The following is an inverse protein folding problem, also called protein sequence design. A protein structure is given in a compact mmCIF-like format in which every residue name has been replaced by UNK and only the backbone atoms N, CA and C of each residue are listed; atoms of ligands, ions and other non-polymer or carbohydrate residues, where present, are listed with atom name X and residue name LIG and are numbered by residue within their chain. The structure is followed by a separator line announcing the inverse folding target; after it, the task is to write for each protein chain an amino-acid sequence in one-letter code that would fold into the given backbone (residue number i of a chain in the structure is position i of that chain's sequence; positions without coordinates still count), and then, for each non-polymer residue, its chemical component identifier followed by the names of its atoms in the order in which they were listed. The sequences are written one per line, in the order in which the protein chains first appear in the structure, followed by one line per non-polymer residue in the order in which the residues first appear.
data_IF_611160321115
#
_entry.id   IF_611160321115
#
_cell.length_a   1.000
_cell.length_b   1.000
_cell.length_c   1.000
_cell.angle_alpha   90.00
_cell.angle_beta   90.00
_cell.angle_gamma   90.00
#
_symmetry.space_group_name_H-M   'P 1'
#
loop_
_entity.id
_entity.type
_entity.pdbx_description
1 polymer ?
#
# COMPACT_ATOMS: atom_id res chain seq x y z
N UNK A 1 -24.25 2.36 -7.93
CA UNK A 1 -23.42 3.33 -8.27
C UNK A 1 -22.75 3.92 -6.45
N UNK A 2 -22.00 4.23 -5.63
CA UNK A 2 -22.02 4.91 -4.25
C UNK A 2 -21.86 5.98 -4.61
N UNK A 3 -23.14 6.57 -3.74
CA UNK A 3 -22.90 8.53 -3.29
C UNK A 3 -21.59 8.62 -3.48
N UNK A 4 -21.47 9.85 -3.99
CA UNK A 4 -19.42 10.68 -3.66
C UNK A 4 -19.27 10.88 -2.18
N UNK A 5 -20.62 11.13 -1.48
CA UNK A 5 -20.96 11.63 -0.07
C UNK A 5 -20.36 10.14 0.64
N UNK A 6 -20.51 8.81 0.42
CA UNK A 6 -19.97 7.82 1.09
C UNK A 6 -18.34 7.69 1.13
N UNK A 7 -17.78 7.88 -0.09
CA UNK A 7 -16.63 7.83 -0.75
C UNK A 7 -16.02 9.39 0.02
N UNK A 8 -16.36 10.09 0.52
CA UNK A 8 -15.48 11.29 1.01
C UNK A 8 -15.38 11.33 2.49
N UNK A 9 -17.16 10.78 3.20
CA UNK A 9 -17.20 10.42 4.73
C UNK A 9 -15.88 9.21 4.87
N UNK A 10 -16.04 8.12 3.99
CA UNK A 10 -14.71 6.99 4.33
C UNK A 10 -13.53 7.69 4.43
N UNK A 11 -13.17 8.64 3.60
CA UNK A 11 -11.22 8.56 3.95
C UNK A 11 -11.47 9.88 4.52
N UNK A 12 -12.41 10.48 4.99
CA UNK A 12 -12.36 11.60 5.66
C UNK A 12 -12.27 11.22 7.37
N UNK A 13 -13.31 10.04 7.29
CA UNK A 13 -13.32 9.41 8.64
C UNK A 13 -12.03 8.38 9.02
N UNK A 14 -11.19 7.80 8.09
CA UNK A 14 -9.66 6.99 8.09
C UNK A 14 -9.02 8.14 8.31
N UNK A 15 -8.65 9.51 7.86
CA UNK A 15 -7.89 10.88 7.97
C UNK A 15 -7.93 11.21 9.63
N UNK A 16 -9.36 10.74 10.40
CA UNK A 16 -9.96 11.66 11.63
C UNK A 16 -9.23 10.17 12.95
N UNK A 17 -9.84 9.20 11.83
CA UNK A 17 -9.67 7.48 13.16
C UNK A 17 -7.95 7.75 13.10
N UNK A 18 -7.36 8.15 12.30
CA UNK A 18 -5.75 7.80 12.84
C UNK A 18 -4.71 8.98 13.28
N UNK A 19 -5.52 10.06 13.32
CA UNK A 19 -5.28 11.09 14.19
C UNK A 19 -5.56 10.99 15.84
N UNK A 20 -6.14 10.55 15.77
CA UNK A 20 -6.20 10.38 17.66
C UNK A 20 -7.80 11.23 18.20
N UNK A 21 -8.26 11.79 17.50
CA UNK A 21 -9.39 12.80 17.81
C UNK A 21 -10.85 11.84 17.88
N UNK A 22 -11.20 11.11 18.64
CA UNK A 22 -12.95 10.98 19.48
C UNK A 22 -12.66 11.11 20.49
N UNK A 23 -12.92 12.38 21.08
CA UNK A 23 -13.53 12.27 22.40
C UNK A 23 -14.92 12.40 22.41
N UNK A 24 -15.01 11.34 22.15
CA UNK A 24 -16.68 11.39 22.71
C UNK A 24 -16.63 10.80 24.40
N UNK A 25 -16.81 11.74 24.26
CA UNK A 25 -17.73 11.80 25.86
C UNK A 25 -19.20 11.36 26.14
N UNK A 26 -19.47 10.05 26.64
CA UNK A 26 -20.58 9.53 27.00
C UNK A 26 -20.96 8.12 27.41
N UNK A 27 -21.34 9.35 28.56
CA UNK A 27 -22.14 8.61 30.00
C UNK A 27 -22.67 6.97 30.10
N UNK A 28 -22.27 6.29 31.04
CA UNK A 28 -22.49 4.89 31.43
C UNK A 28 -23.71 4.95 31.25
N UNK A 29 -24.24 3.90 30.76
CA UNK A 29 -25.49 3.09 30.52
C UNK A 29 -25.19 1.77 31.28
N UNK A 30 -25.23 1.07 32.00
CA UNK A 30 -24.91 -0.58 32.47
C UNK A 30 -26.27 -1.34 32.25
N UNK A 31 -26.03 -1.91 31.35
CA UNK A 31 -27.23 -3.17 31.35
C UNK A 31 -26.09 -4.50 31.42
N UNK A 32 -25.95 -5.11 31.84
CA UNK A 32 -25.01 -6.81 31.96
C UNK A 32 -26.88 -7.60 32.24
N UNK A 33 -26.61 -9.23 32.30
CA UNK A 33 -25.97 -9.96 32.61
C UNK A 33 -26.60 -11.76 31.10
N UNK A 34 -25.61 -12.33 31.14
CA UNK A 34 -25.60 -13.74 31.33
C UNK A 34 -25.27 -15.03 30.45
N UNK A 35 -24.54 -15.25 30.70
CA UNK A 35 -24.18 -16.94 30.09
C UNK A 35 -25.06 -17.92 30.51
N UNK A 36 -24.60 -18.98 29.75
CA UNK A 36 -22.85 -20.08 30.11
C UNK A 36 -23.22 -20.99 28.58
N UNK A 37 -21.86 -21.67 28.74
CA UNK A 37 -21.61 -23.05 28.22
C UNK A 37 -22.08 -24.55 28.57
N UNK A 38 -21.82 -25.43 28.30
CA UNK A 38 -20.87 -26.59 28.43
C UNK A 38 -19.70 -26.87 26.91
N UNK A 39 -19.18 -28.07 27.63
CA UNK A 39 -18.03 -28.43 26.91
C UNK A 39 -18.83 -30.52 26.11
N UNK A 40 -17.82 -30.97 25.64
CA UNK A 40 -16.77 -31.28 25.11
C UNK A 40 -16.83 -32.46 23.72
N UNK A 41 -15.93 -32.29 22.85
CA UNK A 41 -15.74 -32.95 21.98
C UNK A 41 -16.02 -34.52 21.60
N UNK A 42 -15.29 -35.20 20.02
CA UNK A 42 -14.46 -35.49 19.69
C UNK A 42 -14.06 -35.40 18.36
N UNK A 43 -12.51 -35.69 17.81
CA UNK A 43 -12.45 -35.93 16.64
C UNK A 43 -12.99 -37.30 15.73
N UNK A 44 -12.83 -36.99 14.67
CA UNK A 44 -11.90 -37.79 13.66
C UNK A 44 -10.92 -37.80 13.02
N UNK A 45 -10.05 -37.75 12.32
CA UNK A 45 -8.88 -37.42 11.04
C UNK A 45 -9.11 -38.16 10.01
N UNK A 46 -8.74 -38.16 8.96
CA UNK A 46 -9.18 -36.89 7.94
C UNK A 46 -8.92 -37.82 6.49
N UNK A 47 -9.77 -37.09 5.58
CA UNK A 47 -9.76 -37.67 4.12
C UNK A 47 -9.31 -36.56 3.24
N UNK A 48 -9.32 -36.55 1.73
CA UNK A 48 -8.99 -35.92 1.05
C UNK A 48 -9.57 -35.17 -0.19
N UNK A 49 -9.32 -33.62 -0.52
CA UNK A 49 -10.07 -33.32 -1.44
C UNK A 49 -11.35 -32.25 -1.22
N UNK A 50 -11.19 -31.28 -0.55
CA UNK A 50 -11.73 -30.12 -0.36
C UNK A 50 -11.56 -28.51 -1.05
N UNK A 51 -11.38 -28.19 -2.40
CA UNK A 51 -12.55 -27.52 -3.02
C UNK A 51 -12.24 -26.16 -2.89
N UNK A 52 -12.11 -25.45 -3.48
CA UNK A 52 -12.03 -23.96 -4.19
C UNK A 52 -12.71 -23.01 -3.13
N UNK A 53 -11.72 -22.76 -2.18
CA UNK A 53 -12.23 -21.63 -1.32
C UNK A 53 -12.38 -20.18 -2.29
N UNK A 54 -13.27 -19.33 -2.19
CA UNK A 54 -13.23 -17.87 -2.71
C UNK A 54 -12.17 -17.19 -1.83
N UNK A 55 -10.88 -16.68 -2.57
CA UNK A 55 -10.40 -15.71 -2.58
C UNK A 55 -10.42 -14.44 -1.56
N UNK A 56 -9.53 -14.53 -0.68
CA UNK A 56 -10.06 -13.48 1.10
C UNK A 56 -10.11 -12.11 -0.11
N UNK A 57 -11.26 -11.21 0.62
CA UNK A 57 -11.13 -9.90 0.38
C UNK A 57 -9.97 -9.28 0.71
N UNK A 58 -9.72 -8.28 -0.53
CA UNK A 58 -8.70 -7.00 -1.15
C UNK A 58 -8.33 -6.07 0.43
N UNK A 59 -9.02 -6.27 1.65
CA UNK A 59 -9.17 -5.64 2.56
C UNK A 59 -8.03 -5.71 3.61
N UNK A 60 -7.24 -6.78 3.96
CA UNK A 60 -6.49 -7.22 4.55
C UNK A 60 -5.17 -7.12 4.33
N UNK A 61 -4.84 -6.98 3.05
CA UNK A 61 -2.93 -6.62 2.90
C UNK A 61 -2.53 -5.79 3.99
N UNK A 62 -1.64 -6.29 5.36
CA UNK A 62 -1.02 -5.62 5.66
C UNK A 62 -0.14 -5.11 5.21
N UNK A 63 0.10 -3.61 4.87
CA UNK A 63 1.37 -3.36 4.69
C UNK A 63 2.12 -3.02 5.67
N UNK A 64 3.58 -3.00 5.59
CA UNK A 64 4.61 -3.79 6.28
C UNK A 64 4.88 -2.28 7.36
N UNK A 65 5.03 -2.87 8.38
CA UNK A 65 5.64 -1.53 9.25
C UNK A 65 6.43 -0.80 8.71
N UNK A 66 7.63 -0.84 8.35
CA UNK A 66 8.49 0.27 7.35
C UNK A 66 7.62 1.17 6.83
N UNK A 67 6.51 0.54 6.34
CA UNK A 67 5.84 1.82 5.02
C UNK A 67 5.01 2.55 5.86
N UNK A 68 4.30 1.55 6.61
CA UNK A 68 3.51 2.13 7.96
C UNK A 68 4.49 3.26 8.70
N UNK A 69 5.28 3.39 9.34
CA UNK A 69 6.46 4.16 9.71
C UNK A 69 6.79 5.16 8.64
N UNK A 70 6.78 5.49 7.62
CA UNK A 70 7.44 5.87 6.46
C UNK A 70 6.12 6.84 6.30
N UNK A 71 5.11 6.50 6.11
CA UNK A 71 3.28 6.95 5.82
C UNK A 71 2.85 8.08 6.94
N UNK A 72 2.89 7.25 8.59
CA UNK A 72 3.54 8.25 9.63
C UNK A 72 4.22 9.77 9.65
N UNK A 73 5.68 9.40 9.48
CA UNK A 73 6.18 10.63 9.27
C UNK A 73 6.09 11.71 7.93
N UNK A 74 5.32 11.35 7.22
CA UNK A 74 4.74 11.96 5.70
C UNK A 74 3.69 12.61 6.22
N UNK A 75 2.59 12.31 7.12
CA UNK A 75 1.34 12.66 7.78
C UNK A 75 1.56 13.91 8.80
N UNK A 76 2.70 14.06 9.46
CA UNK A 76 3.20 15.19 10.27
C UNK A 76 3.59 16.59 10.00
N UNK A 77 3.85 16.16 8.53
CA UNK A 77 4.20 17.69 7.52
C UNK A 77 2.81 18.47 6.64
N UNK A 78 1.63 17.77 7.54
CA UNK A 78 0.48 18.09 6.99
C UNK A 78 -0.46 18.49 8.03
N UNK A 79 -0.69 19.91 8.32
CA UNK A 79 -2.12 19.65 9.94
C UNK A 79 -3.75 19.45 9.11
N UNK A 80 -4.47 19.15 9.69
CA UNK A 80 -5.86 18.82 9.31
C UNK A 80 -6.77 19.49 8.78
N UNK A 81 -6.66 21.01 8.79
CA UNK A 81 -7.02 21.79 8.03
C UNK A 81 -6.66 21.41 6.48
N UNK A 82 -5.28 21.63 6.40
CA UNK A 82 -4.86 21.71 5.01
C UNK A 82 -5.12 20.36 4.20
N UNK A 83 -4.82 19.23 4.80
CA UNK A 83 -5.00 18.13 4.47
C UNK A 83 -6.40 18.11 3.45
N UNK A 84 -7.94 19.16 4.86
CA UNK A 84 -9.12 18.91 4.16
C UNK A 84 -8.92 20.00 2.89
N UNK A 85 -8.44 20.75 2.67
CA UNK A 85 -8.11 21.79 1.65
C UNK A 85 -7.90 21.13 0.65
N UNK A 86 -6.74 20.05 0.68
CA UNK A 86 -6.47 19.08 -0.42
C UNK A 86 -7.22 17.96 -1.08
N UNK A 87 -7.85 17.31 0.10
CA UNK A 87 -8.61 16.31 -0.04
C UNK A 87 -9.73 17.08 -1.10
N UNK A 88 -10.57 18.10 -0.99
CA UNK A 88 -11.18 19.14 -1.20
C UNK A 88 -11.14 19.59 -2.87
N UNK A 89 -9.86 19.82 -3.09
CA UNK A 89 -10.03 20.13 -4.16
C UNK A 89 -9.69 18.81 -5.17
N UNK A 90 -9.46 17.75 -4.58
CA UNK A 90 -8.76 16.42 -5.31
C UNK A 90 -10.41 15.36 -6.09
N UNK A 91 -11.25 16.03 -4.89
CA UNK A 91 -12.92 15.48 -4.88
C UNK A 91 -13.81 16.39 -5.90
N UNK A 92 -13.33 17.64 -4.85
CA UNK A 92 -14.83 18.42 -5.34
C UNK A 92 -14.24 20.05 -5.64
N UNK A 93 -13.58 19.95 -6.46
CA UNK A 93 -12.85 20.99 -7.01
C UNK A 93 -12.79 22.43 -6.01
N UNK A 94 -12.51 22.32 -5.13
CA UNK A 94 -11.96 23.37 -3.87
C UNK A 94 -10.72 24.24 -4.53
N UNK A 95 -10.52 25.30 -3.61
CA UNK A 95 -9.35 25.83 -3.57
C UNK A 95 -8.28 25.46 -2.66
N UNK A 96 -6.83 25.78 -3.03
CA UNK A 96 -5.80 25.61 -1.68
C UNK A 96 -5.01 26.81 -1.35
N UNK A 97 -5.32 26.66 0.10
CA UNK A 97 -4.49 28.44 0.07
C UNK A 97 -2.99 28.19 0.01
N UNK A 98 -2.38 29.71 0.35
CA UNK A 98 -0.85 29.59 0.23
C UNK A 98 0.02 29.07 0.76
N UNK A 99 -0.45 28.59 2.52
CA UNK A 99 0.26 28.22 3.50
C UNK A 99 -0.09 26.62 3.30
N UNK A 100 -1.38 26.21 2.96
CA UNK A 100 -1.51 24.71 3.06
C UNK A 100 -0.74 23.94 1.29
N UNK A 101 -0.60 25.08 0.27
CA UNK A 101 0.56 24.58 -1.00
C UNK A 101 1.99 24.68 -0.35
N UNK A 102 2.69 25.47 0.50
CA UNK A 102 3.52 24.91 1.29
C UNK A 102 4.02 23.75 2.43
N UNK A 103 2.83 23.53 2.79
CA UNK A 103 2.93 22.31 3.73
C UNK A 103 2.80 21.06 3.19
N UNK A 104 2.06 20.67 1.30
CA UNK A 104 2.22 19.94 0.76
C UNK A 104 3.54 19.90 0.44
N UNK A 105 4.38 21.51 0.21
CA UNK A 105 5.44 20.65 -1.16
C UNK A 105 6.47 20.24 0.03
N UNK A 106 6.48 21.15 0.89
CA UNK A 106 7.49 21.20 1.90
C UNK A 106 7.86 19.72 2.40
N UNK A 107 6.45 18.67 2.62
CA UNK A 107 7.02 17.23 2.97
C UNK A 107 7.82 16.42 1.96
N UNK A 108 8.13 17.15 0.97
CA UNK A 108 8.67 16.31 -0.57
C UNK A 108 7.89 15.36 -1.34
N UNK A 109 9.04 15.61 -2.58
CA UNK A 109 7.68 14.60 -3.59
C UNK A 109 7.56 13.61 -2.81
N UNK A 110 8.04 12.48 -2.02
CA UNK A 110 8.07 11.55 -1.83
C UNK A 110 7.06 10.94 -1.09
N UNK A 111 7.01 12.09 0.29
CA UNK A 111 5.72 11.31 0.81
C UNK A 111 4.57 12.14 0.25
N UNK A 112 4.37 13.28 -1.03
CA UNK A 112 3.36 13.18 -1.98
C UNK A 112 2.75 12.15 -2.41
N UNK A 113 3.65 11.34 -3.04
CA UNK A 113 3.62 10.02 -3.84
C UNK A 113 3.54 8.96 -2.82
N UNK A 114 3.93 8.69 -1.61
CA UNK A 114 3.63 7.36 -0.71
C UNK A 114 2.31 7.71 -0.38
N UNK A 115 1.84 8.71 0.12
CA UNK A 115 0.08 9.02 0.11
C UNK A 115 -0.91 9.12 -0.73
N UNK A 116 -0.05 9.19 -2.02
CA UNK A 116 -1.38 9.15 -2.96
C UNK A 116 -1.12 7.65 -3.39
N UNK A 117 0.05 6.82 -3.58
CA UNK A 117 -0.42 5.44 -3.60
C UNK A 117 -0.95 4.60 -2.64
N UNK A 118 -0.84 5.00 -1.20
CA UNK A 118 -1.93 4.64 0.02
C UNK A 118 -3.53 5.07 -0.20
N UNK A 119 -3.99 6.34 -0.73
CA UNK A 119 -5.03 6.87 -1.47
C UNK A 119 -5.27 5.56 -2.43
N UNK A 120 -4.47 5.10 -3.47
CA UNK A 120 -4.88 4.77 -4.74
C UNK A 120 -5.36 3.17 -4.03
N UNK A 121 -4.44 2.64 -3.02
CA UNK A 121 -4.90 1.17 -2.38
C UNK A 121 -6.40 1.25 -1.53
N UNK A 122 -6.71 2.45 -1.28
CA UNK A 122 -7.84 2.38 -0.41
C UNK A 122 -9.28 2.95 -1.61
N UNK A 123 -8.98 3.21 -2.57
CA UNK A 123 -9.91 3.38 -3.59
C UNK A 123 -9.92 2.29 -4.62
N UNK A 124 -11.09 1.81 -4.38
CA UNK A 124 -11.31 0.09 -5.93
C UNK A 124 -11.93 0.59 -6.57
N UNK A 125 -12.17 2.23 -7.16
CA UNK A 125 -12.56 2.75 -8.33
C UNK A 125 -11.66 3.16 -9.54
N UNK A 126 -11.81 2.46 -10.51
CA UNK A 126 -10.34 2.89 -11.58
C UNK A 126 -10.84 4.07 -12.58
N UNK A 127 -12.12 4.39 -12.90
CA UNK A 127 -12.12 5.43 -13.45
C UNK A 127 -11.74 6.86 -12.69
N UNK A 128 -12.76 7.28 -11.89
CA UNK A 128 -12.36 8.13 -10.51
C UNK A 128 -10.85 8.06 -10.13
N UNK A 129 -10.02 6.90 -10.08
CA UNK A 129 -8.92 6.85 -9.16
C UNK A 129 -7.86 7.87 -10.10
N UNK A 130 -7.91 7.85 -11.91
CA UNK A 130 -7.49 8.42 -12.86
C UNK A 130 -7.37 9.70 -12.91
N UNK A 131 -8.83 10.33 -12.45
CA UNK A 131 -9.13 12.09 -12.29
C UNK A 131 -8.44 12.29 -11.11
N UNK A 132 -8.10 11.38 -9.85
CA UNK A 132 -7.88 11.76 -8.96
C UNK A 132 -6.67 12.21 -8.34
N UNK A 133 -5.69 10.77 -9.17
CA UNK A 133 -4.12 11.19 -9.34
C UNK A 133 -4.15 12.51 -10.13
N UNK A 134 -4.38 12.32 -11.52
CA UNK A 134 -4.29 13.64 -11.90
C UNK A 134 -4.63 15.03 -11.60
N UNK A 135 -5.68 14.64 -10.62
CA UNK A 135 -5.59 16.24 -9.79
C UNK A 135 -4.71 16.26 -8.88
N UNK A 136 -4.06 15.50 -8.34
CA UNK A 136 -3.57 15.44 -6.94
C UNK A 136 -1.19 16.09 -7.54
N UNK A 137 -1.65 15.12 -9.10
CA UNK A 137 -0.47 15.90 -9.45
C UNK A 137 -0.26 17.50 -9.95
N UNK A 138 -1.58 17.54 -10.45
CA UNK A 138 -1.76 19.14 -11.05
C UNK A 138 -1.77 20.48 -9.71
N UNK A 139 -2.74 19.79 -8.38
CA UNK A 139 -2.18 20.64 -7.25
C UNK A 139 -0.76 20.66 -7.03
N UNK A 140 0.32 19.59 -7.10
CA UNK A 140 1.43 19.76 -6.73
C UNK A 140 1.89 20.50 -7.07
N UNK A 141 1.64 20.46 -9.02
CA UNK A 141 2.50 21.37 -9.55
C UNK A 141 2.53 23.22 -9.65
N UNK A 142 0.81 23.02 -9.06
CA UNK A 142 0.24 24.75 -9.00
C UNK A 142 1.52 24.96 -7.43
N UNK A 143 1.30 24.60 -6.34
CA UNK A 143 1.79 24.53 -4.98
C UNK A 143 3.16 24.65 -5.28
N UNK A 144 4.07 23.87 -6.33
CA UNK A 144 5.36 24.23 -6.35
C UNK A 144 5.80 25.26 -7.03
N UNK A 145 4.72 26.05 -7.62
CA UNK A 145 5.28 27.60 -8.48
C UNK A 145 4.93 28.37 -7.17
N UNK A 146 4.23 27.95 -5.72
CA UNK A 146 3.84 28.89 -5.35
C UNK A 146 4.59 29.25 -4.20
N UNK A 147 4.97 27.92 -3.37
CA UNK A 147 5.75 28.51 -2.53
C UNK A 147 7.38 27.48 -2.93
N UNK A 148 8.45 27.55 -3.52
CA UNK A 148 9.51 26.76 -4.47
C UNK A 148 10.18 26.29 -3.03
N UNK A 149 10.65 25.10 -3.19
CA UNK A 149 11.03 24.38 -2.32
C UNK A 149 12.70 24.99 -1.90
N UNK A 150 13.25 24.95 -1.16
CA UNK A 150 14.92 25.31 -0.98
C UNK A 150 15.36 23.31 -2.06
N UNK A 151 15.81 24.01 -3.24
CA UNK A 151 15.84 22.87 -3.71
C UNK A 151 17.39 22.05 -3.54
N UNK A 152 17.89 21.03 -2.70
CA UNK A 152 18.81 20.61 -2.29
C UNK A 152 19.17 20.52 -3.75
N UNK A 153 20.64 20.68 -4.10
CA UNK A 153 20.83 20.16 -5.75
C UNK A 153 21.37 18.91 -6.21
N UNK A 154 21.35 18.12 -4.64
CA UNK A 154 21.03 16.35 -5.25
C UNK A 154 19.95 15.72 -5.60
N UNK A 155 18.66 16.62 -5.84
CA UNK A 155 17.02 16.24 -6.42
C UNK A 155 17.28 15.57 -8.32
N UNK A 156 18.52 15.21 -8.79
CA UNK A 156 18.43 15.03 -9.80
C UNK A 156 18.32 12.81 -10.17
N UNK A 157 16.98 12.93 -10.02
CA UNK A 157 16.04 11.58 -9.57
C UNK A 157 14.72 11.56 -10.24
N UNK A 158 14.00 12.30 -11.07
CA UNK A 158 12.95 12.50 -11.37
C UNK A 158 12.55 11.36 -12.49
N UNK A 159 13.36 10.95 -13.24
CA UNK A 159 13.38 10.02 -13.93
C UNK A 159 13.09 8.46 -13.57
N UNK A 160 12.65 8.19 -12.79
CA UNK A 160 12.68 6.75 -11.80
C UNK A 160 12.00 6.70 -10.99
N UNK A 161 10.81 7.22 -10.89
CA UNK A 161 9.60 6.27 -10.55
C UNK A 161 8.91 5.76 -9.26
N UNK A 162 10.32 6.37 -8.25
CA UNK A 162 10.20 5.52 -6.41
C UNK A 162 10.39 6.39 -5.55
N UNK A 163 9.69 7.15 -4.46
CA UNK A 163 9.84 7.45 -3.71
C UNK A 163 11.13 7.09 -2.75
N UNK A 164 11.66 8.33 -2.38
CA UNK A 164 13.28 8.11 -1.67
C UNK A 164 12.98 7.02 -0.43
N UNK A 165 11.60 7.44 0.31
CA UNK A 165 10.89 6.29 1.85
C UNK A 165 10.07 5.01 0.88
N UNK A 166 9.73 4.64 -0.08
CA UNK A 166 9.51 3.25 -0.35
C UNK A 166 11.01 2.95 -1.20
N UNK A 167 11.68 3.37 -1.62
CA UNK A 167 13.04 2.74 -2.02
C UNK A 167 13.99 2.07 -1.18
N UNK A 168 14.19 3.12 0.23
CA UNK A 168 14.66 2.73 1.11
C UNK A 168 14.13 1.30 1.68
N UNK A 169 12.75 1.12 1.48
CA UNK A 169 12.14 -0.04 2.02
C UNK A 169 11.78 -1.60 1.23
N UNK A 170 12.42 -0.85 -0.36
CA UNK A 170 12.89 -1.95 -1.56
C UNK A 170 14.11 -2.40 -1.46
N UNK A 171 15.00 -1.16 -0.80
CA UNK A 171 16.45 -1.40 -0.97
C UNK A 171 16.61 -2.52 0.14
N UNK A 172 16.03 -2.07 1.27
CA UNK A 172 16.17 -3.51 2.48
C UNK A 172 15.89 -4.98 1.98
N UNK A 173 14.62 -4.88 1.36
CA UNK A 173 14.36 -5.87 0.97
C UNK A 173 14.83 -6.64 -0.31
N UNK A 174 15.44 -6.02 -1.05
CA UNK A 174 16.16 -6.32 -2.29
C UNK A 174 17.45 -6.83 -1.83
N UNK A 175 18.31 -6.32 -0.60
CA UNK A 175 19.37 -7.04 -0.17
C UNK A 175 19.73 -8.34 0.29
N UNK A 176 18.32 -8.65 0.79
CA UNK A 176 17.85 -9.97 1.63
C UNK A 176 18.09 -10.84 -0.12
N UNK A 177 17.75 -10.39 -1.44
CA UNK A 177 17.80 -11.22 -2.31
C UNK A 177 19.36 -10.64 -2.79
N UNK A 178 20.22 -11.78 -4.26
CA UNK A 178 21.49 -11.62 -4.84
C UNK A 178 20.53 -11.05 -5.85
N UNK A 179 21.35 -10.59 -6.81
CA UNK A 179 20.80 -10.23 -8.24
C UNK A 179 20.80 -11.46 -9.31
N UNK A 180 21.10 -12.55 -9.02
CA UNK A 180 21.02 -13.79 -9.57
C UNK A 180 19.49 -14.20 -9.29
N UNK A 181 19.51 -14.00 -7.83
CA UNK A 181 18.17 -14.77 -7.33
C UNK A 181 16.71 -13.54 -7.51
N UNK A 182 17.32 -12.51 -7.88
CA UNK A 182 16.08 -11.10 -8.10
C UNK A 182 15.40 -11.82 -9.40
N UNK A 183 16.76 -11.79 -10.23
CA UNK A 183 16.80 -11.87 -11.83
C UNK A 183 15.63 -13.40 -12.45
N UNK A 184 15.69 -14.37 -11.37
CA UNK A 184 15.66 -15.81 -11.45
C UNK A 184 13.88 -15.71 -11.04
N UNK A 185 13.47 -14.83 -9.69
CA UNK A 185 12.42 -14.67 -9.61
C UNK A 185 11.76 -13.81 -10.42
N UNK A 186 12.13 -12.28 -11.19
CA UNK A 186 11.72 -11.70 -12.23
C UNK A 186 11.48 -12.85 -13.56
N UNK A 187 12.36 -13.36 -13.93
CA UNK A 187 12.05 -14.32 -15.27
C UNK A 187 10.98 -15.34 -14.91
N UNK A 188 10.73 -15.84 -14.26
CA UNK A 188 9.60 -16.50 -13.26
C UNK A 188 8.00 -16.00 -13.36
N UNK A 189 8.51 -14.87 -12.92
CA UNK A 189 7.14 -13.95 -12.84
C UNK A 189 6.94 -13.57 -14.61
N UNK A 190 7.84 -13.40 -15.13
CA UNK A 190 7.47 -12.48 -16.55
C UNK A 190 7.76 -13.70 -17.59
N UNK A 191 8.57 -15.01 -17.56
CA UNK A 191 8.59 -15.80 -18.77
C UNK A 191 7.78 -16.67 -18.47
N UNK A 192 7.66 -17.45 -19.75
CA UNK A 192 6.99 -18.77 -19.83
C UNK A 192 8.04 -20.19 -19.08
N UNK A 193 8.24 -20.69 -18.76
CA UNK A 193 8.44 -22.30 -18.31
C UNK A 193 10.16 -21.66 -17.75
N UNK A 194 9.67 -20.53 -16.80
CA UNK A 194 11.17 -20.26 -15.55
C UNK A 194 10.50 -21.03 -14.30
N UNK A 195 11.44 -21.21 -13.41
CA UNK A 195 11.01 -21.67 -12.13
C UNK A 195 12.17 -21.46 -11.19
N UNK A 196 11.76 -21.05 -9.93
CA UNK A 196 12.92 -20.43 -8.97
C UNK A 196 13.45 -21.55 -8.31
N UNK A 197 14.76 -21.70 -8.50
CA UNK A 197 15.71 -23.13 -8.08
C UNK A 197 15.73 -23.08 -6.23
N UNK A 198 16.32 -24.05 -5.65
CA UNK A 198 15.40 -24.24 -4.00
C UNK A 198 16.14 -23.29 -3.10
N UNK A 199 17.84 -22.59 -4.21
CA UNK A 199 18.43 -22.03 -2.72
C UNK A 199 18.03 -20.57 -2.97
N UNK A 200 17.52 -19.94 -4.35
CA UNK A 200 16.45 -18.57 -4.54
C UNK A 200 15.69 -18.54 -3.86
N UNK A 201 14.60 -19.77 -3.84
CA UNK A 201 13.10 -20.11 -2.58
C UNK A 201 13.53 -20.12 -1.45
N UNK A 202 14.76 -20.39 -0.95
CA UNK A 202 15.36 -20.24 0.82
C UNK A 202 15.61 -18.99 0.89
N UNK A 203 15.66 -17.75 0.31
CA UNK A 203 16.20 -16.35 0.50
C UNK A 203 14.69 -15.87 -0.14
N UNK A 204 13.87 -15.88 -0.89
CA UNK A 204 12.45 -15.45 -0.75
C UNK A 204 11.62 -15.77 0.17
N UNK A 205 12.04 -16.75 0.38
CA UNK A 205 10.89 -17.40 2.04
C UNK A 205 11.25 -16.61 3.03
N UNK A 206 12.64 -16.75 3.43
CA UNK A 206 13.87 -15.73 4.59
C UNK A 206 13.20 -14.26 4.40
N UNK A 207 13.23 -14.32 3.58
CA UNK A 207 13.11 -12.26 3.07
C UNK A 207 11.83 -11.86 3.17
N UNK A 208 11.16 -12.77 3.93
CA UNK A 208 9.19 -12.62 4.21
C UNK A 208 8.40 -12.15 3.46
N UNK A 209 7.05 -12.60 3.39
CA UNK A 209 6.13 -12.10 2.75
C UNK A 209 5.90 -10.57 2.61
N UNK A 210 6.04 -10.10 3.71
CA UNK A 210 5.87 -8.51 3.42
C UNK A 210 6.25 -7.80 2.07
N UNK A 211 8.33 -8.17 2.12
CA UNK A 211 8.91 -7.92 1.19
C UNK A 211 8.87 -8.23 -0.26
N UNK A 212 8.11 -9.59 -0.34
CA UNK A 212 7.59 -10.25 -1.63
C UNK A 212 6.57 -9.41 -2.13
N UNK A 213 5.58 -9.04 -1.32
CA UNK A 213 4.60 -8.22 -2.03
C UNK A 213 4.80 -6.58 -1.98
N UNK A 214 5.57 -6.03 -1.34
CA UNK A 214 6.02 -4.61 -1.58
C UNK A 214 6.88 -4.39 -2.50
N UNK A 215 7.51 -5.49 -2.75
CA UNK A 215 8.38 -5.69 -4.03
C UNK A 215 7.36 -5.75 -5.79
N UNK A 216 6.79 -6.54 -5.43
CA UNK A 216 5.55 -7.11 -6.39
C UNK A 216 4.78 -5.65 -6.64
N UNK A 217 4.43 -4.79 -5.90
CA UNK A 217 3.53 -4.11 -5.77
C UNK A 217 4.10 -2.57 -6.96
N UNK A 218 5.46 -2.44 -6.24
CA UNK A 218 6.11 -1.12 -6.62
C UNK A 218 6.28 -1.59 -7.99
N UNK A 219 6.61 -2.49 -8.49
CA UNK A 219 7.20 -3.18 -10.03
C UNK A 219 5.59 -3.08 -10.68
N UNK A 220 4.22 -3.54 -10.08
CA UNK A 220 2.82 -3.14 -10.95
C UNK A 220 2.92 -1.65 -10.94
N UNK A 221 3.55 -1.03 -10.03
CA UNK A 221 3.22 0.40 -10.17
C UNK A 221 3.68 1.53 -10.91
N UNK A 222 5.28 1.17 -11.27
CA UNK A 222 5.96 1.28 -12.32
C UNK A 222 5.56 1.12 -13.25
N UNK A 223 4.80 0.48 -14.03
CA UNK A 223 3.85 -0.45 -15.28
C UNK A 223 5.10 -1.01 -15.77
N UNK A 224 6.05 -1.60 -15.02
CA UNK A 224 7.04 -2.95 -15.47
C UNK A 224 6.97 -4.29 -16.02
N UNK A 225 5.37 -4.41 -15.96
CA UNK A 225 4.92 -5.16 -16.02
C UNK A 225 4.99 -6.58 -16.94
N UNK A 226 5.31 -5.17 -17.79
CA UNK A 226 5.36 -5.70 -19.75
C UNK A 226 3.87 -5.43 -20.01
N UNK A 227 3.38 -6.37 -21.16
CA UNK A 227 2.04 -6.44 -22.06
C UNK A 227 1.18 -7.90 -21.22
N UNK A 228 1.43 -7.95 -20.04
CA UNK A 228 0.39 -8.38 -18.94
C UNK A 228 -0.06 -7.67 -17.83
N UNK A 229 -1.29 -7.96 -17.81
CA UNK A 229 -1.79 -7.46 -16.43
C UNK A 229 -1.66 -7.72 -15.17
N UNK A 230 -2.11 -6.77 -14.51
CA UNK A 230 -1.43 -6.47 -13.01
C UNK A 230 -1.97 -7.80 -11.68
N UNK A 231 -3.22 -8.52 -12.42
CA UNK A 231 -3.67 -9.48 -11.74
C UNK A 231 -2.88 -10.90 -12.34
N UNK A 232 -2.47 -11.20 -13.41
CA UNK A 232 -1.36 -12.10 -14.00
C UNK A 232 -0.09 -12.07 -13.73
N UNK A 233 0.46 -11.00 -13.15
CA UNK A 233 1.60 -10.87 -12.58
C UNK A 233 1.23 -11.44 -11.30
N UNK A 234 0.43 -11.10 -10.07
CA UNK A 234 -0.13 -11.29 -8.64
C UNK A 234 -0.25 -12.92 -8.40
N UNK A 235 -1.06 -13.32 -9.68
CA UNK A 235 -0.86 -14.70 -9.84
C UNK A 235 -0.02 -15.50 -9.79
N UNK A 236 0.80 -15.30 -10.83
CA UNK A 236 2.23 -15.74 -10.81
C UNK A 236 3.06 -15.44 -10.17
N UNK A 237 3.18 -14.47 -9.55
CA UNK A 237 4.19 -14.52 -7.62
C UNK A 237 3.85 -15.19 -6.93
N UNK A 238 2.34 -15.24 -6.40
CA UNK A 238 1.51 -15.84 -5.70
C UNK A 238 1.98 -17.11 -5.69
N UNK A 239 2.05 -17.73 -7.09
CA UNK A 239 2.19 -19.09 -7.06
C UNK A 239 3.55 -19.27 -6.79
N UNK A 240 4.83 -18.65 -7.09
CA UNK A 240 5.77 -18.74 -6.90
C UNK A 240 6.48 -18.94 -5.59
N UNK A 241 5.97 -17.54 -4.76
CA UNK A 241 5.89 -18.07 -3.02
C UNK A 241 5.08 -19.32 -2.44
N UNK A 242 3.99 -19.68 -2.77
CA UNK A 242 3.44 -21.19 -2.08
C UNK A 242 4.50 -22.47 -2.87
N UNK A 243 5.14 -21.97 -4.17
CA UNK A 243 6.08 -23.43 -4.43
C UNK A 243 7.76 -23.33 -3.82
N UNK A 244 7.66 -21.71 -3.52
CA UNK A 244 9.60 -21.56 -2.61
C UNK A 244 8.76 -22.24 -0.70
N UNK A 245 7.70 -21.94 -0.58
CA UNK A 245 7.45 -21.87 0.80
C UNK A 245 7.69 -23.70 0.89
N UNK A 246 6.94 -24.49 -0.25
CA UNK A 246 7.03 -25.89 0.08
C UNK A 246 8.27 -26.38 -0.32
N UNK A 247 9.56 -26.00 -1.08
CA UNK A 247 10.35 -26.58 -1.48
C UNK A 247 11.62 -26.06 -0.34
N UNK A 248 11.70 -25.22 0.11
CA UNK A 248 12.54 -24.10 1.46
C UNK A 248 11.85 -23.69 2.25
N UNK A 249 10.79 -24.75 3.29
CA UNK A 249 10.21 -24.50 4.59
C UNK A 249 11.17 -23.19 5.08
N UNK A 250 10.82 -22.15 6.23
CA UNK A 250 11.28 -21.93 7.31
C UNK A 250 11.72 -23.62 8.35
N UNK A 251 13.06 -23.29 8.39
CA UNK A 251 13.18 -24.17 9.81
C UNK A 251 13.79 -22.91 10.56
#
# INVERSE_FOLDING_TARGET
MIPKSVAIIQITILLLLSNGFFRLQSVATEISPSSPSPSPSPSPSPSPFEEHGPSPPLRDQKMSPQFKKFLKECQKHMVVECADQIVGYMFDNKTVSKTCCSQLVNMGPDCHKGLLMRGKELTQKNAYLKKIISRSEQLWKKCEKIAPHHKDKNSQSYRHGVPAGIRRVLEECGKKLTEKCGNEVTDAVFKKNKTVDKGCCRRVVHMGRECHEEMLKDLISLGEIKNKSPREVRLKSDQIWKRCQRIAPHN
#
